data_IF_335205391427
#
_entry.id   IF_335205391427
#
_cell.length_a   1.000
_cell.length_b   1.000
_cell.length_c   1.000
_cell.angle_alpha   90.00
_cell.angle_beta   90.00
_cell.angle_gamma   90.00
#
_symmetry.space_group_name_H-M   'P 1'
#
loop_
_entity.id
_entity.type
_entity.pdbx_description
1 polymer ?
#
# COMPACT_ATOMS: atom_id res chain seq x y z
N UNK A 1 -5.26 7.04 -17.63
CA UNK A 1 -4.88 7.94 -17.34
C UNK A 1 -5.12 8.01 -15.69
N UNK A 2 -4.04 7.63 -14.42
CA UNK A 2 -4.30 7.79 -13.25
C UNK A 2 -5.39 9.33 -13.27
N UNK A 3 -6.62 8.86 -12.27
CA UNK A 3 -7.18 9.35 -12.07
C UNK A 3 -6.47 10.54 -10.65
N UNK A 4 -7.34 11.87 -10.97
CA UNK A 4 -6.39 12.67 -10.18
C UNK A 4 -6.67 12.61 -8.65
N UNK A 5 -6.00 11.60 -7.50
CA UNK A 5 -5.94 11.82 -6.14
C UNK A 5 -5.72 13.15 -5.58
N UNK A 6 -6.87 13.14 -4.42
CA UNK A 6 -5.93 14.29 -3.82
C UNK A 6 -4.95 13.87 -2.72
N UNK A 7 -4.55 15.47 -2.12
CA UNK A 7 -3.39 14.61 -1.43
C UNK A 7 -3.59 13.93 -0.50
N UNK A 8 -4.35 13.74 0.00
CA UNK A 8 -4.81 13.00 1.05
C UNK A 8 -5.09 11.47 0.41
N UNK A 9 -5.47 10.95 -0.21
CA UNK A 9 -5.58 9.83 -0.46
C UNK A 9 -4.27 9.20 -1.39
N UNK A 10 -3.66 10.33 -2.17
CA UNK A 10 -2.06 10.00 -2.87
C UNK A 10 -1.16 9.54 -1.40
N UNK A 11 -1.20 10.14 -0.07
CA UNK A 11 -0.46 10.45 0.96
C UNK A 11 -0.93 8.78 1.56
N UNK A 12 -2.18 8.14 1.81
CA UNK A 12 -2.24 7.55 2.03
C UNK A 12 -2.07 6.34 1.42
N UNK A 13 -2.31 6.36 0.49
CA UNK A 13 -1.68 5.12 -0.78
C UNK A 13 -0.34 4.78 -0.30
N UNK A 14 0.28 5.81 -0.16
CA UNK A 14 2.29 5.68 0.08
C UNK A 14 2.23 5.04 1.15
N UNK A 15 1.79 5.60 2.25
CA UNK A 15 1.56 5.06 3.29
C UNK A 15 1.37 3.65 3.73
N UNK A 16 0.24 3.15 2.74
CA UNK A 16 -0.19 1.81 2.64
C UNK A 16 0.95 0.70 2.48
N UNK A 17 1.17 1.22 1.24
CA UNK A 17 2.34 0.94 0.29
C UNK A 17 3.58 0.51 1.23
N UNK A 18 4.27 1.66 1.53
CA UNK A 18 5.28 1.32 2.44
C UNK A 18 5.24 0.76 3.87
N UNK A 19 3.95 0.78 4.29
CA UNK A 19 3.26 -0.16 5.77
C UNK A 19 3.53 -1.68 5.16
N UNK A 20 2.97 -2.09 4.40
CA UNK A 20 2.97 -3.58 3.30
C UNK A 20 4.28 -3.86 3.42
N UNK A 21 5.19 -2.98 2.56
CA UNK A 21 6.48 -3.43 2.76
C UNK A 21 7.24 -3.76 3.51
N UNK A 22 7.02 -2.69 4.63
CA UNK A 22 8.00 -3.16 5.54
C UNK A 22 7.17 -4.17 6.65
N UNK A 23 5.98 -4.60 6.84
CA UNK A 23 5.75 -5.79 7.29
C UNK A 23 5.90 -7.00 6.26
N UNK A 24 5.89 -7.19 5.35
CA UNK A 24 6.59 -8.18 4.29
C UNK A 24 8.28 -8.31 4.76
N UNK A 25 8.51 -7.51 5.18
CA UNK A 25 10.20 -7.68 5.29
C UNK A 25 10.42 -7.57 6.67
N UNK A 26 9.71 -7.72 7.53
CA UNK A 26 9.44 -8.70 8.79
C UNK A 26 9.12 -7.28 10.02
N UNK A 27 9.40 -6.23 9.79
CA UNK A 27 9.03 -5.86 10.94
C UNK A 27 7.47 -5.29 11.45
N UNK A 28 7.43 -5.06 12.64
CA UNK A 28 6.44 -4.39 13.44
C UNK A 28 5.51 -3.02 12.67
N UNK A 29 4.55 -3.13 12.36
CA UNK A 29 4.06 -1.81 11.98
C UNK A 29 2.28 -1.65 12.67
N UNK A 30 2.46 -0.38 13.13
CA UNK A 30 1.05 -0.28 13.67
C UNK A 30 0.84 1.13 12.65
N UNK A 31 -0.38 0.47 11.98
CA UNK A 31 -0.96 1.15 10.89
C UNK A 31 -1.93 2.27 11.60
N UNK A 32 -2.11 2.09 12.97
CA UNK A 32 -3.33 3.52 13.77
C UNK A 32 -2.33 4.55 14.09
N UNK A 33 -0.73 4.03 14.13
CA UNK A 33 -0.13 5.65 14.11
C UNK A 33 0.37 6.58 13.40
N UNK A 34 0.59 8.03 13.31
CA UNK A 34 1.29 8.55 12.50
C UNK A 34 -0.22 9.71 12.36
N UNK A 35 0.22 10.94 11.63
CA UNK A 35 -0.43 12.23 11.46
C UNK A 35 -1.39 12.16 10.20
N UNK A 36 -1.58 10.96 9.60
CA UNK A 36 -2.79 11.02 8.36
C UNK A 36 -3.61 9.52 9.17
N UNK A 37 -4.57 9.64 9.29
CA UNK A 37 -5.50 8.04 10.18
C UNK A 37 -5.10 7.55 8.53
N UNK A 38 -5.59 5.96 8.69
CA UNK A 38 -6.29 5.41 7.87
C UNK A 38 -7.76 5.44 8.08
N UNK A 39 -8.63 5.45 7.44
CA UNK A 39 -10.26 4.46 7.49
C UNK A 39 -9.99 3.00 8.41
N UNK A 40 -11.18 2.79 9.12
CA UNK A 40 -11.70 2.33 9.78
C UNK A 40 -11.49 0.63 9.02
N UNK A 41 -12.18 0.94 7.98
CA UNK A 41 -11.88 -0.45 6.77
C UNK A 41 -10.29 -0.94 6.30
N UNK A 42 -9.49 -0.13 6.02
CA UNK A 42 -8.23 -0.02 5.45
C UNK A 42 -7.64 -0.73 6.66
N UNK A 43 -7.92 -0.09 8.23
CA UNK A 43 -6.86 -0.84 9.37
C UNK A 43 -7.57 -2.39 9.52
N UNK A 44 -8.58 -2.54 9.24
CA UNK A 44 -9.64 -3.71 9.50
C UNK A 44 -8.50 -5.10 8.37
N UNK A 45 -8.56 -4.23 7.82
CA UNK A 45 -8.35 -5.83 6.20
C UNK A 45 -6.67 -5.81 7.07
N UNK A 46 -6.12 -4.29 7.14
CA UNK A 46 -4.59 -4.70 7.37
C UNK A 46 -3.99 -5.51 8.08
N UNK A 47 -5.03 -5.43 9.32
CA UNK A 47 -4.64 -6.49 10.35
C UNK A 47 -5.04 -7.62 9.87
N UNK A 48 -6.22 -8.20 9.37
CA UNK A 48 -6.37 -9.24 8.54
C UNK A 48 -5.29 -9.76 8.05
N UNK A 49 -5.13 -9.35 6.94
CA UNK A 49 -4.12 -9.65 6.12
C UNK A 49 -2.86 -10.27 6.60
N UNK A 50 -2.20 -9.24 7.56
CA UNK A 50 -1.49 -9.18 8.15
C UNK A 50 -0.72 -10.32 9.19
N UNK A 51 -2.06 -10.90 9.59
CA UNK A 51 -2.10 -12.31 10.24
C UNK A 51 -1.58 -13.45 9.30
N UNK A 52 -1.75 -13.31 8.03
CA UNK A 52 -1.58 -14.49 7.45
C UNK A 52 -0.15 -14.26 6.88
N UNK A 53 0.96 -13.63 7.71
CA UNK A 53 2.49 -13.40 7.35
C UNK A 53 2.78 -12.71 6.56
N UNK A 54 1.99 -12.76 5.02
CA UNK A 54 3.06 -11.96 4.20
C UNK A 54 1.33 -11.52 3.41
N UNK A 55 1.27 -10.26 3.20
CA UNK A 55 0.37 -9.30 2.34
C UNK A 55 0.73 -9.55 1.24
N UNK A 56 -0.61 -10.02 0.20
CA UNK A 56 -0.09 -10.45 -1.29
C UNK A 56 -0.55 -9.38 -1.98
N UNK A 57 -0.18 -9.13 -2.98
CA UNK A 57 -0.50 -8.35 -4.23
C UNK A 57 -2.43 -7.56 -4.18
N UNK A 58 -3.10 -9.06 -4.57
CA UNK A 58 -4.63 -8.55 -4.79
C UNK A 58 -5.24 -8.12 -3.07
N UNK A 59 -4.54 -8.64 -1.62
CA UNK A 59 -4.56 -8.00 -0.44
C UNK A 59 -4.30 -6.49 -0.36
N UNK A 60 -2.79 -6.11 -0.85
CA UNK A 60 -2.65 -4.74 -1.25
C UNK A 60 -3.33 -3.90 -1.84
N UNK A 61 -3.94 -4.60 -2.87
CA UNK A 61 -5.29 -3.53 -4.08
C UNK A 61 -6.56 -3.24 -3.73
N UNK A 62 -6.99 -4.40 -2.59
CA UNK A 62 -7.95 -4.20 -1.93
C UNK A 62 -8.20 -3.40 -0.88
N UNK A 63 -6.87 -3.25 -0.08
CA UNK A 63 -6.49 -2.01 0.90
C UNK A 63 -6.57 -0.86 0.29
N UNK A 64 -6.21 -0.84 -0.93
CA UNK A 64 -5.98 0.72 -1.44
C UNK A 64 -7.55 0.71 -2.20
N UNK A 65 -8.26 0.11 -2.32
CA UNK A 65 -9.83 0.61 -2.93
C UNK A 65 -10.27 1.14 -1.68
N UNK A 66 -9.99 1.18 -0.56
CA UNK A 66 -11.06 2.26 0.70
C UNK A 66 -10.20 3.32 1.02
N UNK A 67 -8.97 3.47 0.06
CA UNK A 67 -8.31 5.15 -0.05
C UNK A 67 -8.74 5.79 -1.33
N UNK A 68 -8.90 5.07 -2.30
CA UNK A 68 -9.03 5.70 -3.65
C UNK A 68 -10.36 5.22 -4.06
N UNK A 69 -10.62 5.99 -5.08
CA UNK A 69 -12.59 6.24 -5.65
C UNK A 69 -12.59 5.07 -6.26
N UNK A 70 -11.88 4.63 -6.83
CA UNK A 70 -11.85 3.13 -7.77
C UNK A 70 -11.17 2.22 -7.58
N UNK A 71 -11.52 1.09 -8.08
CA UNK A 71 -10.61 -0.05 -7.94
C UNK A 71 -9.86 -0.39 -9.45
N UNK A 72 -9.75 0.60 -10.54
CA UNK A 72 -8.67 0.77 -11.27
C UNK A 72 -7.80 1.27 -10.98
N UNK A 73 -7.61 2.30 -10.24
CA UNK A 73 -7.01 3.65 -9.83
C UNK A 73 -6.39 2.81 -8.74
N UNK A 74 -7.37 1.98 -7.73
CA UNK A 74 -6.08 1.21 -7.06
C UNK A 74 -5.02 0.14 -7.67
N UNK A 75 -5.66 -0.37 -8.81
CA UNK A 75 -4.42 -0.97 -9.54
C UNK A 75 -3.58 -0.65 -10.17
N UNK A 76 -4.37 0.47 -10.83
CA UNK A 76 -3.02 1.41 -11.75
C UNK A 76 -1.67 1.91 -10.74
N UNK A 77 -2.48 2.66 -9.65
CA UNK A 77 -1.50 3.09 -8.74
C UNK A 77 -0.49 1.75 -7.94
N UNK A 78 -1.05 0.54 -7.87
CA UNK A 78 -0.05 -0.59 -7.07
C UNK A 78 0.82 -1.45 -8.41
N UNK A 79 0.58 -1.54 -9.66
CA UNK A 79 1.18 -1.36 -10.89
C UNK A 79 2.44 -0.34 -10.95
N UNK A 80 2.39 0.84 -11.00
CA UNK A 80 2.84 2.25 -10.82
C UNK A 80 4.46 1.59 -9.89
N UNK A 81 3.60 1.46 -8.59
CA UNK A 81 4.47 1.21 -7.34
C UNK A 81 5.49 0.46 -7.64
N UNK A 82 5.03 -1.31 -7.92
CA UNK A 82 6.19 -2.42 -8.07
C UNK A 82 6.89 -2.12 -9.57
N UNK A 83 6.42 -1.31 -10.44
CA UNK A 83 7.30 -0.65 -11.36
C UNK A 83 8.70 0.30 -11.06
N UNK A 84 8.11 0.89 -9.79
CA UNK A 84 9.13 2.01 -9.28
C UNK A 84 10.14 1.36 -8.68
N UNK A 85 9.42 0.49 -7.41
CA UNK A 85 10.37 -0.60 -6.91
C UNK A 85 10.80 -1.38 -7.58
N UNK A 86 11.10 -2.07 -8.50
CA UNK A 86 11.90 -2.88 -9.38
C UNK A 86 12.71 -1.65 -9.81
N UNK A 87 12.50 -0.79 -10.09
CA UNK A 87 13.87 0.28 -10.65
C UNK A 87 14.35 0.75 -9.26
N UNK A 88 13.99 0.59 -8.36
CA UNK A 88 15.22 0.79 -7.48
C UNK A 88 15.52 -0.41 -6.56
N UNK A 89 15.61 -0.95 -6.87
CA UNK A 89 15.93 -2.73 -6.68
C UNK A 89 17.28 -3.23 -7.55
N UNK A 90 16.96 -2.74 -8.72
CA UNK A 90 18.01 -2.88 -10.00
C UNK A 90 18.80 -2.35 -9.44
N UNK A 91 18.62 -0.64 -9.52
CA UNK A 91 19.93 -0.11 -9.43
C UNK A 91 20.79 -0.09 -8.01
N UNK A 92 20.07 -0.98 -7.07
CA UNK A 92 20.29 -1.27 -6.00
C UNK A 92 21.16 -2.64 -5.79
N UNK A 93 21.35 -3.42 -6.72
CA UNK A 93 21.59 -4.45 -7.36
C UNK A 93 21.27 -5.69 -6.52
N UNK A 94 19.70 -5.24 -6.35
CA UNK A 94 19.39 -6.70 -5.57
C UNK A 94 18.35 -7.29 -6.56
N UNK A 95 18.52 -8.25 -7.31
CA UNK A 95 17.78 -9.33 -7.97
C UNK A 95 16.90 -10.14 -7.20
#
# INVERSE_FOLDING_TARGET
MLAALTFEQEALSQKLLGAVVAHNDGNIVDVREGLLPFPEETIELFNEYSANGVIEPDQTIDMLKTIVPNGAVAKDLFEAWEVGRSVIRQNNGES
#
